data_IF_928968458855
#
_entry.id   IF_928968458855
#
_cell.length_a   1.000
_cell.length_b   1.000
_cell.length_c   1.000
_cell.angle_alpha   90.00
_cell.angle_beta   90.00
_cell.angle_gamma   90.00
#
_symmetry.space_group_name_H-M   'P 1'
#
loop_
_entity.id
_entity.type
_entity.pdbx_description
1 polymer ?
#
# COMPACT_ATOMS: atom_id res chain seq x y z
N UNK A 1 7.22 10.31 19.97
CA UNK A 1 7.75 8.91 19.36
C UNK A 1 6.29 8.40 19.10
N UNK A 2 5.73 8.84 17.66
CA UNK A 2 4.68 7.32 17.73
C UNK A 2 5.05 6.03 17.75
N UNK A 3 4.99 5.05 18.48
CA UNK A 3 5.75 3.69 18.70
C UNK A 3 5.75 2.96 17.40
N UNK A 4 6.99 2.96 16.87
CA UNK A 4 6.94 2.34 15.17
C UNK A 4 6.27 0.65 15.43
N UNK A 5 5.78 0.53 17.18
CA UNK A 5 5.23 -0.51 17.16
C UNK A 5 3.84 -0.21 16.83
N UNK A 6 3.03 0.62 17.13
CA UNK A 6 1.60 1.62 16.42
C UNK A 6 1.56 1.36 15.16
N UNK A 7 2.32 1.90 14.50
CA UNK A 7 2.28 2.26 13.12
C UNK A 7 2.54 0.48 12.53
N UNK A 8 3.39 -0.22 12.58
CA UNK A 8 3.38 -1.44 12.43
C UNK A 8 1.91 -2.27 12.30
N UNK A 9 1.50 -2.37 13.75
CA UNK A 9 0.21 -2.70 13.95
C UNK A 9 -0.83 -2.40 13.30
N UNK A 10 -0.53 -0.88 12.89
CA UNK A 10 -2.02 -0.54 11.89
C UNK A 10 -1.99 -0.78 10.71
N UNK A 11 -0.77 -0.77 9.74
CA UNK A 11 -0.19 -1.33 9.00
C UNK A 11 -0.64 -3.43 8.95
N UNK A 12 -0.35 -4.33 9.97
CA UNK A 12 -0.74 -5.46 9.79
C UNK A 12 -2.37 -5.19 10.05
N UNK A 13 -3.00 -4.65 10.73
CA UNK A 13 -4.02 -4.26 10.96
C UNK A 13 -5.26 -4.35 9.60
N UNK A 14 -4.92 -3.32 8.98
CA UNK A 14 -5.10 -2.87 7.28
C UNK A 14 -4.59 -4.15 6.18
N UNK A 15 -3.81 -4.91 6.97
CA UNK A 15 -3.44 -6.17 5.97
C UNK A 15 -4.39 -7.40 6.01
N UNK A 16 -4.76 -7.93 7.19
CA UNK A 16 -5.68 -8.66 8.35
C UNK A 16 -6.53 -8.40 7.11
N UNK A 17 -7.35 -6.74 7.72
CA UNK A 17 -8.37 -6.55 7.02
C UNK A 17 -8.88 -6.92 5.61
N UNK A 18 -8.00 -6.88 4.88
CA UNK A 18 -7.96 -6.81 3.45
C UNK A 18 -7.48 -8.14 2.69
N UNK A 19 -6.89 -9.19 3.85
CA UNK A 19 -6.59 -10.63 3.31
C UNK A 19 -8.55 -11.33 4.00
N UNK A 20 -9.09 -10.45 4.70
CA UNK A 20 -10.02 -11.30 5.53
C UNK A 20 -11.44 -10.44 4.64
N UNK A 21 -11.30 -9.52 3.81
CA UNK A 21 -12.11 -8.83 2.62
C UNK A 21 -11.44 -10.20 1.65
N UNK A 22 -10.62 -10.42 1.02
CA UNK A 22 -10.04 -11.13 -0.10
C UNK A 22 -10.65 -12.57 0.14
N UNK A 23 -10.32 -13.10 1.33
CA UNK A 23 -10.72 -14.86 1.26
C UNK A 23 -12.68 -15.01 1.60
N UNK A 24 -13.49 -13.52 1.89
CA UNK A 24 -14.68 -13.53 2.16
C UNK A 24 -15.18 -13.70 0.85
N UNK A 25 -14.35 -12.48 -0.36
CA UNK A 25 -14.93 -12.49 -1.21
C UNK A 25 -14.71 -13.85 -2.34
N UNK A 26 -13.90 -14.73 -2.11
CA UNK A 26 -13.57 -15.86 -2.51
C UNK A 26 -14.79 -17.04 -1.88
N UNK A 27 -14.96 -16.98 -0.57
CA UNK A 27 -15.87 -17.91 0.07
C UNK A 27 -17.95 -17.44 -0.62
N UNK A 28 -18.06 -16.23 -1.19
CA UNK A 28 -19.04 -15.89 -1.67
C UNK A 28 -19.26 -16.13 -2.61
N UNK A 29 -18.25 -16.82 -3.31
CA UNK A 29 -18.31 -17.26 -5.21
C UNK A 29 -18.75 -18.60 -5.24
N UNK A 30 -18.92 -19.60 -3.99
CA UNK A 30 -19.04 -21.09 -4.06
C UNK A 30 -20.77 -20.91 -3.91
N UNK A 31 -21.57 -19.65 -3.59
CA UNK A 31 -22.76 -19.94 -3.17
C UNK A 31 -23.79 -18.97 -4.25
N UNK A 32 -22.87 -18.11 -5.02
CA UNK A 32 -23.11 -17.75 -5.90
C UNK A 32 -23.77 -17.81 -7.66
N UNK A 33 -22.92 -19.03 -7.17
CA UNK A 33 -23.34 -19.93 -9.01
C UNK A 33 -24.98 -19.81 -8.85
N UNK A 34 -25.61 -19.69 -8.35
CA UNK A 34 -27.00 -20.30 -8.63
C UNK A 34 -28.18 -18.53 -9.21
N UNK A 35 -27.32 -17.08 -9.13
CA UNK A 35 -27.91 -16.38 -9.69
C UNK A 35 -26.90 -15.43 -10.80
N UNK A 36 -27.16 -15.96 -11.97
CA UNK A 36 -26.69 -14.56 -13.22
C UNK A 36 -26.86 -13.20 -13.28
N UNK A 37 -26.91 -12.72 -12.32
CA UNK A 37 -26.65 -11.11 -12.51
C UNK A 37 -25.27 -10.44 -12.61
N UNK A 38 -25.05 -10.11 -13.83
CA UNK A 38 -23.45 -9.73 -13.85
C UNK A 38 -23.32 -8.52 -13.31
N UNK A 39 -23.26 -8.34 -12.00
CA UNK A 39 -22.76 -7.23 -11.72
C UNK A 39 -21.51 -6.44 -12.01
N UNK A 40 -21.54 -6.10 -12.92
CA UNK A 40 -19.94 -5.44 -13.32
C UNK A 40 -19.14 -4.36 -12.07
N UNK A 41 -19.70 -4.68 -11.03
CA UNK A 41 -18.58 -4.22 -9.87
C UNK A 41 -17.90 -4.99 -8.84
N UNK A 42 -17.65 -6.22 -9.41
CA UNK A 42 -16.77 -7.22 -8.43
C UNK A 42 -15.73 -8.08 -8.90
N UNK A 43 -14.75 -7.44 -10.07
CA UNK A 43 -13.80 -7.99 -10.86
C UNK A 43 -12.52 -7.97 -10.11
N UNK A 44 -12.01 -9.00 -9.46
CA UNK A 44 -11.08 -9.12 -8.71
C UNK A 44 -10.12 -8.29 -8.80
N UNK A 45 -9.63 -8.54 -9.88
CA UNK A 45 -8.64 -7.78 -11.13
C UNK A 45 -8.98 -6.06 -10.59
N UNK A 46 -9.67 -5.77 -10.32
CA UNK A 46 -9.91 -4.02 -10.54
C UNK A 46 -9.69 -4.30 -9.22
N UNK A 47 -10.60 -4.75 -8.30
CA UNK A 47 -10.34 -4.52 -6.59
C UNK A 47 -8.49 -4.86 -6.10
N UNK A 48 -8.02 -5.57 -6.57
CA UNK A 48 -6.71 -5.93 -6.60
C UNK A 48 -6.02 -4.51 -6.91
N UNK A 49 -5.70 -3.71 -8.15
CA UNK A 49 -5.47 -2.96 -8.35
C UNK A 49 -5.71 -1.53 -7.68
N UNK A 50 -7.11 -1.70 -6.98
CA UNK A 50 -7.63 -0.48 -6.55
C UNK A 50 -7.26 -0.51 -5.24
N UNK A 51 -6.49 -1.85 -4.60
CA UNK A 51 -5.79 -1.81 -3.27
C UNK A 51 -4.18 -1.70 -3.28
N UNK A 52 -4.13 -1.95 -4.49
CA UNK A 52 -2.33 -1.34 -4.53
C UNK A 52 -1.88 -0.34 -4.59
N UNK A 53 -2.99 0.47 -5.09
CA UNK A 53 -3.16 2.34 -5.07
C UNK A 53 -3.14 2.71 -3.99
N UNK A 54 -3.83 1.93 -3.33
CA UNK A 54 -4.22 2.70 -1.76
C UNK A 54 -3.16 2.04 -1.00
N UNK A 55 -2.71 1.53 -0.79
CA UNK A 55 -1.66 0.82 -0.36
C UNK A 55 -0.21 1.92 -0.64
N UNK A 56 -0.22 2.19 -2.03
CA UNK A 56 0.64 3.03 -2.68
C UNK A 56 0.49 4.39 -2.04
N UNK A 57 -0.59 4.65 -1.64
CA UNK A 57 -0.88 6.12 -1.58
C UNK A 57 -0.45 6.22 0.07
N UNK A 58 -1.07 5.57 1.15
CA UNK A 58 -0.32 5.51 2.10
C UNK A 58 1.05 5.11 2.53
N UNK A 59 1.99 4.86 1.82
CA UNK A 59 3.44 4.56 1.76
C UNK A 59 3.80 5.89 1.30
N UNK A 60 2.90 6.46 0.34
CA UNK A 60 3.95 7.82 -0.04
C UNK A 60 3.41 8.80 1.45
N UNK A 61 2.09 8.54 1.84
CA UNK A 61 1.90 9.84 3.15
C UNK A 61 2.81 9.59 4.00
N UNK A 62 2.92 8.17 4.24
CA UNK A 62 4.22 7.84 5.75
C UNK A 62 5.26 8.27 4.91
N UNK A 63 6.20 8.21 3.73
CA UNK A 63 7.26 8.85 3.67
C UNK A 63 7.58 10.38 3.90
N UNK A 64 5.99 10.98 3.09
CA UNK A 64 6.20 12.65 3.76
C UNK A 64 6.40 12.64 5.13
N UNK A 65 5.69 12.06 5.65
CA UNK A 65 5.04 12.25 7.43
C UNK A 65 6.51 12.23 8.11
N UNK A 66 7.63 11.82 7.36
CA UNK A 66 8.88 11.07 8.28
C UNK A 66 9.79 11.77 8.00
N UNK A 67 9.29 13.23 6.80
CA UNK A 67 10.15 14.13 6.39
C UNK A 67 9.65 14.98 7.01
N UNK A 68 8.52 15.41 7.54
CA UNK A 68 8.09 16.51 7.90
C UNK A 68 7.67 16.72 9.35
N UNK A 69 8.01 15.78 9.98
CA UNK A 69 7.36 15.11 11.37
C UNK A 69 9.01 15.36 11.85
N UNK A 70 10.02 15.71 11.61
CA UNK A 70 11.09 16.09 12.03
C UNK A 70 11.49 16.99 13.08
N UNK A 71 10.99 16.53 14.68
CA UNK A 71 11.84 16.94 15.69
C UNK A 71 13.11 16.65 16.31
N UNK A 72 13.77 17.58 16.38
CA UNK A 72 15.04 18.05 17.45
C UNK A 72 14.78 17.87 18.56
N UNK A 73 15.51 17.10 18.97
CA UNK A 73 14.75 16.76 20.90
C UNK A 73 16.02 17.55 21.37
N UNK A 74 15.63 18.97 21.65
CA UNK A 74 16.37 19.88 22.28
C UNK A 74 16.40 19.68 23.73
N UNK A 75 17.83 19.30 23.93
CA UNK A 75 18.66 18.92 25.39
C UNK A 75 18.22 18.91 26.52
N UNK A 76 18.27 17.41 27.10
CA UNK A 76 18.14 16.65 27.65
C UNK A 76 19.39 15.59 28.48
N UNK A 77 20.43 15.94 28.64
CA UNK A 77 21.63 15.52 29.66
C UNK A 77 22.69 15.73 28.57
N UNK A 78 23.56 16.79 28.46
CA UNK A 78 24.90 16.30 27.60
C UNK A 78 25.77 15.78 28.05
N UNK A 79 25.95 14.47 27.90
CA UNK A 79 26.64 13.38 28.78
C UNK A 79 27.22 12.55 26.67
N UNK A 80 26.89 12.51 25.82
CA UNK A 80 27.91 11.93 24.66
C UNK A 80 27.10 13.00 23.73
N UNK A 81 27.21 13.67 23.41
CA UNK A 81 27.65 14.57 22.15
C UNK A 81 28.91 14.34 21.22
N UNK A 82 29.33 13.13 21.02
CA UNK A 82 30.24 12.89 20.48
C UNK A 82 29.81 13.02 18.73
N UNK A 83 30.08 13.54 18.29
CA UNK A 83 29.31 13.78 16.58
C UNK A 83 28.13 13.19 16.19
N UNK A 84 26.89 14.20 16.13
CA UNK A 84 26.29 13.97 14.92
C UNK A 84 24.57 13.81 15.46
N UNK A 85 24.50 13.82 17.16
CA UNK A 85 23.13 13.14 17.16
C UNK A 85 21.71 14.08 16.58
N UNK A 86 21.78 14.88 16.44
CA UNK A 86 20.38 15.67 15.73
C UNK A 86 21.06 14.81 13.85
N UNK A 87 22.14 14.86 13.31
CA UNK A 87 21.98 15.15 11.88
C UNK A 87 21.88 13.52 11.97
N UNK A 88 21.98 12.46 13.09
CA UNK A 88 22.02 10.97 12.97
C UNK A 88 20.77 10.68 12.86
N UNK A 89 19.69 11.11 13.22
CA UNK A 89 18.28 11.18 13.69
C UNK A 89 17.47 11.81 12.21
N UNK A 90 18.14 12.77 11.51
CA UNK A 90 17.68 13.05 10.37
C UNK A 90 18.03 12.34 9.40
N UNK A 91 18.97 11.84 9.11
CA UNK A 91 19.89 10.66 8.59
C UNK A 91 18.92 9.48 8.02
N UNK A 92 18.66 8.61 9.72
CA UNK A 92 17.38 7.53 9.63
C UNK A 92 15.90 8.06 9.22
N UNK A 93 15.38 9.03 9.83
CA UNK A 93 13.96 9.40 9.24
C UNK A 93 14.10 9.59 7.51
N UNK A 94 15.31 10.00 6.86
CA UNK A 94 15.33 10.44 5.61
C UNK A 94 15.52 8.91 4.93
N UNK A 95 16.36 7.96 5.65
CA UNK A 95 16.40 6.87 4.82
C UNK A 95 15.45 5.98 4.98
N UNK A 96 14.60 6.12 6.32
CA UNK A 96 12.95 5.55 6.12
C UNK A 96 12.16 5.97 5.19
N UNK A 97 11.77 7.14 5.21
CA UNK A 97 11.25 8.52 4.00
C UNK A 97 11.47 7.35 2.68
N UNK A 98 13.06 7.71 2.09
CA UNK A 98 13.26 6.67 1.13
C UNK A 98 12.85 5.39 0.67
N UNK A 99 12.73 5.10 1.72
CA UNK A 99 12.41 3.26 1.58
C UNK A 99 10.75 3.22 1.46
N UNK A 100 10.29 4.27 2.11
CA UNK A 100 8.48 3.86 2.09
C UNK A 100 8.13 4.40 0.81
N UNK A 101 8.71 5.82 0.14
CA UNK A 101 8.43 6.48 -0.93
C UNK A 101 8.89 5.18 -1.95
N UNK A 102 10.26 4.35 -1.87
CA UNK A 102 9.94 3.12 -2.98
C UNK A 102 9.22 2.33 -3.06
N UNK A 103 8.64 2.19 -1.99
CA UNK A 103 7.99 0.89 -1.65
C UNK A 103 6.42 1.79 -2.50
N UNK A 104 6.17 2.85 -2.40
CA UNK A 104 4.87 3.61 -2.84
C UNK A 104 4.98 3.56 -4.51
N UNK A 105 5.95 3.57 -4.66
CA UNK A 105 6.45 3.11 -6.52
C UNK A 105 6.71 1.93 -6.97
N UNK A 106 6.87 1.20 -5.98
CA UNK A 106 6.23 -0.05 -6.44
C UNK A 106 5.26 -0.67 -6.13
N UNK A 107 4.34 -0.52 -5.33
CA UNK A 107 2.55 -0.58 -5.56
C UNK A 107 2.11 0.03 -6.20
N UNK A 108 2.78 1.54 -7.02
CA UNK A 108 2.32 1.97 -8.23
C UNK A 108 2.24 1.37 -9.66
N UNK A 109 3.45 0.86 -9.62
CA UNK A 109 3.60 0.29 -10.56
C UNK A 109 2.79 -1.25 -11.00
N UNK A 110 2.92 -1.69 -9.80
CA UNK A 110 2.11 -3.42 -9.51
C UNK A 110 0.04 -3.28 -10.06
N UNK A 111 0.14 -1.98 -9.26
CA UNK A 111 -1.21 -1.62 -9.53
C UNK A 111 -1.28 -1.27 -11.45
N UNK A 112 -1.01 -0.48 -11.85
CA UNK A 112 -0.82 -0.21 -13.14
C UNK A 112 -0.89 -1.52 -14.45
N UNK A 113 0.20 -2.22 -13.97
CA UNK A 113 0.37 -3.53 -14.27
C UNK A 113 -0.71 -4.63 -14.90
N UNK A 114 -1.05 -4.62 -13.38
CA UNK A 114 -2.69 -5.08 -13.31
C UNK A 114 -3.75 -4.61 -14.36
N UNK A 115 -3.85 -3.26 -14.03
CA UNK A 115 -5.28 -2.93 -14.83
C UNK A 115 -4.36 -2.92 -16.29
N UNK A 116 -3.49 -2.83 -17.09
CA UNK A 116 -3.11 -2.74 -18.60
C UNK A 116 -3.55 -4.49 -18.53
N UNK A 117 -3.07 -5.48 -17.75
CA UNK A 117 -3.19 -6.61 -18.70
C UNK A 117 -4.79 -6.85 -18.70
N UNK A 118 -5.34 -6.23 -17.03
CA UNK A 118 -6.95 -6.51 -17.52
C UNK A 118 -7.76 -6.08 -18.29
N UNK A 119 -7.17 -4.93 -18.97
CA UNK A 119 -8.24 -4.17 -20.12
C UNK A 119 -7.55 -5.15 -21.21
N UNK A 120 -6.12 -5.18 -21.11
CA UNK A 120 -6.20 -5.90 -22.70
C UNK A 120 -6.55 -7.66 -23.05
N UNK A 121 -6.81 -8.62 -21.68
CA UNK A 121 -7.27 -9.40 -21.92
C UNK A 121 -9.08 -9.37 -22.24
N UNK A 122 -9.55 -7.91 -21.75
CA UNK A 122 -11.03 -7.25 -22.08
C UNK A 122 -10.76 -7.65 -23.65
N UNK A 123 -9.97 -6.90 -24.26
CA UNK A 123 -9.38 -6.25 -25.41
C UNK A 123 -9.17 -7.20 -26.57
N UNK A 124 -8.20 -8.35 -26.12
CA UNK A 124 -8.21 -9.73 -26.66
C UNK A 124 -9.65 -10.55 -27.13
N UNK A 125 -10.19 -10.54 -25.70
CA UNK A 125 -11.78 -11.57 -25.71
C UNK A 125 -12.60 -10.77 -26.84
N UNK A 126 -13.04 -9.64 -26.77
CA UNK A 126 -14.20 -8.93 -27.49
C UNK A 126 -14.06 -9.22 -29.03
N UNK A 127 -11.94 -9.67 -29.79
CA UNK A 127 -12.19 -9.69 -31.27
C UNK A 127 -11.96 -10.79 -30.98
N UNK A 128 -11.48 -11.74 -30.33
CA UNK A 128 -12.25 -12.95 -30.48
C UNK A 128 -14.13 -13.68 -30.81
N UNK A 129 -14.76 -12.82 -30.32
CA UNK A 129 -15.90 -13.02 -30.53
C UNK A 129 -16.70 -12.06 -31.44
N UNK A 130 -16.24 -11.16 -32.58
CA UNK A 130 -16.57 -10.65 -34.15
C UNK A 130 -16.35 -11.86 -35.27
N UNK A 131 -15.67 -13.20 -35.31
CA UNK A 131 -16.08 -13.87 -35.83
C UNK A 131 -16.21 -15.13 -35.24
#
# INVERSE_FOLDING_TARGET
>A
MVDLSVTLVFILLIILVVLYLFSKNFEGKKENSNRKNMNINSNPWIIGAFISYTLSFVSACVSLFKLWVYRSEDFGSKVNYYVGGDAYNYIINGTHATVYMLLSILFTLIASVILIIFYLKRALKLKDTEY
#
